data_IF_594812218472
#
_entry.id   IF_594812218472
#
_cell.length_a   1.000
_cell.length_b   1.000
_cell.length_c   1.000
_cell.angle_alpha   90.00
_cell.angle_beta   90.00
_cell.angle_gamma   90.00
#
_symmetry.space_group_name_H-M   'P 1'
#
loop_
_entity.id
_entity.type
_entity.pdbx_description
1 polymer ?
#
# COMPACT_ATOMS: atom_id res chain seq x y z
N UNK A 1 -10.20 -2.96 17.16
CA UNK A 1 -9.50 -2.67 18.22
C UNK A 1 -9.59 -1.07 18.96
N UNK A 2 -10.09 -0.92 19.93
CA UNK A 2 -10.39 0.19 20.69
C UNK A 2 -9.53 1.62 20.29
N UNK A 3 -8.83 2.35 20.12
CA UNK A 3 -8.11 3.04 19.45
C UNK A 3 -8.74 3.03 18.00
N UNK A 4 -8.72 2.54 17.23
CA UNK A 4 -9.77 2.58 15.78
C UNK A 4 -10.74 2.69 15.82
N UNK A 5 -11.49 2.33 16.72
CA UNK A 5 -12.99 2.73 17.03
C UNK A 5 -13.03 4.21 17.63
N UNK A 6 -12.20 4.42 18.66
CA UNK A 6 -12.20 5.80 18.76
C UNK A 6 -12.01 6.57 17.91
N UNK A 7 -11.23 7.05 17.08
CA UNK A 7 -11.05 7.90 15.78
C UNK A 7 -11.55 7.20 15.37
N UNK A 8 -12.64 6.23 14.52
CA UNK A 8 -13.26 6.67 13.74
C UNK A 8 -14.62 7.38 13.83
N UNK A 9 -14.85 7.39 15.23
CA UNK A 9 -15.89 7.82 16.03
C UNK A 9 -15.69 9.68 15.76
N UNK A 10 -14.49 9.61 16.28
CA UNK A 10 -14.04 10.95 15.88
C UNK A 10 -14.12 11.47 14.99
N UNK A 11 -13.92 10.81 13.49
CA UNK A 11 -13.72 11.56 12.48
C UNK A 11 -15.39 11.48 11.64
N UNK A 12 -16.28 10.51 12.57
CA UNK A 12 -17.50 10.82 12.10
C UNK A 12 -18.28 11.80 13.03
N UNK A 13 -17.95 12.17 13.79
CA UNK A 13 -18.53 13.60 14.72
C UNK A 13 -17.88 14.47 14.48
N UNK A 14 -16.57 14.42 13.99
CA UNK A 14 -16.28 16.05 13.46
C UNK A 14 -16.00 16.04 11.89
N UNK A 15 -16.62 15.43 11.25
CA UNK A 15 -17.20 14.92 9.37
C UNK A 15 -17.12 16.48 8.60
N UNK A 16 -18.04 17.05 9.55
CA UNK A 16 -17.81 18.83 8.83
C UNK A 16 -16.61 19.36 9.21
N UNK A 17 -16.16 19.47 10.01
CA UNK A 17 -14.72 20.20 10.43
C UNK A 17 -13.23 19.91 9.71
N UNK A 18 -13.03 19.04 9.21
CA UNK A 18 -12.37 17.72 8.84
C UNK A 18 -12.29 17.71 7.10
N UNK A 19 -11.28 18.35 6.25
CA UNK A 19 -11.10 18.17 5.32
C UNK A 19 -11.32 17.02 4.34
N UNK A 20 -11.01 17.02 3.02
CA UNK A 20 -11.15 15.57 2.34
C UNK A 20 -9.64 14.93 2.58
N UNK A 21 -9.18 16.07 2.62
CA UNK A 21 -7.27 15.48 2.41
C UNK A 21 -7.16 15.09 4.05
N UNK A 22 -7.31 15.26 5.08
CA UNK A 22 -7.08 15.16 6.13
C UNK A 22 -7.55 13.92 6.56
N UNK A 23 -9.12 13.15 6.13
CA UNK A 23 -9.81 12.44 6.02
C UNK A 23 -9.09 11.06 5.06
N UNK A 24 -8.77 11.78 4.04
CA UNK A 24 -7.82 10.24 3.22
C UNK A 24 -6.26 9.95 3.65
N UNK A 25 -6.03 11.13 4.57
CA UNK A 25 -4.65 10.50 5.60
C UNK A 25 -4.94 9.87 6.80
N UNK A 26 -6.16 9.72 7.71
CA UNK A 26 -6.52 8.46 8.41
C UNK A 26 -6.68 7.58 7.97
N UNK A 27 -7.48 7.51 6.57
CA UNK A 27 -7.84 6.12 5.96
C UNK A 27 -6.57 5.16 5.64
N UNK A 28 -5.91 6.17 5.12
CA UNK A 28 -4.55 5.38 4.60
C UNK A 28 -3.32 5.26 6.07
N UNK A 29 -3.71 5.80 6.93
CA UNK A 29 -3.19 4.96 8.47
C UNK A 29 -3.69 3.71 8.68
N UNK A 30 -5.35 3.93 8.65
CA UNK A 30 -6.26 2.84 8.92
C UNK A 30 -5.64 1.54 8.16
N UNK A 31 -5.62 1.80 7.11
CA UNK A 31 -5.27 0.57 6.01
C UNK A 31 -3.68 -0.03 6.35
N UNK A 32 -2.99 0.84 6.90
CA UNK A 32 -1.13 0.06 6.77
C UNK A 32 -1.50 -0.32 8.56
N UNK A 33 -2.03 0.01 9.25
CA UNK A 33 -2.69 -0.24 10.85
C UNK A 33 -2.52 -1.73 10.40
N UNK A 34 -4.37 -1.72 9.61
CA UNK A 34 -4.56 -3.23 9.75
C UNK A 34 -3.92 -4.51 8.89
N UNK A 35 -3.00 -3.81 8.23
CA UNK A 35 -2.21 -4.49 7.33
C UNK A 35 -0.65 -5.18 8.12
N UNK A 36 -0.33 -3.94 9.05
CA UNK A 36 0.60 -4.72 10.06
C UNK A 36 -0.22 -5.26 11.14
N UNK A 37 -1.41 -6.04 11.55
CA UNK A 37 -1.68 -6.61 12.45
C UNK A 37 -2.37 -7.65 12.05
N UNK A 38 -2.33 -8.04 10.46
CA UNK A 38 -2.55 -9.08 9.46
C UNK A 38 -4.46 -9.16 9.75
N UNK A 39 -4.82 -7.90 10.00
CA UNK A 39 -6.29 -8.26 9.92
C UNK A 39 -6.63 -7.26 8.14
N UNK A 40 -6.37 -8.27 8.06
CA UNK A 40 -6.30 -7.94 6.37
C UNK A 40 -7.85 -7.29 5.64
N UNK A 41 -8.94 -8.07 5.84
CA UNK A 41 -10.76 -7.93 5.79
C UNK A 41 -10.68 -6.10 5.94
N UNK A 42 -10.08 -5.94 7.07
CA UNK A 42 -10.71 -4.56 7.37
C UNK A 42 -9.73 -4.04 7.03
N UNK A 43 -8.47 -3.98 6.50
CA UNK A 43 -7.14 -3.38 5.45
C UNK A 43 -8.23 -3.26 4.10
N UNK A 44 -8.94 -4.18 3.81
CA UNK A 44 -9.36 -3.95 2.23
C UNK A 44 -10.89 -3.14 2.19
N UNK A 45 -11.46 -3.54 3.61
CA UNK A 45 -12.86 -2.38 3.60
C UNK A 45 -12.38 -0.89 3.27
N UNK A 46 -11.51 -0.47 4.47
CA UNK A 46 -11.02 0.69 4.30
C UNK A 46 -10.26 1.13 2.92
N UNK A 47 -9.15 0.78 2.50
CA UNK A 47 -9.05 0.45 1.15
C UNK A 47 -10.29 0.41 -0.03
N UNK A 48 -11.27 0.13 -0.03
CA UNK A 48 -12.26 0.19 -0.85
C UNK A 48 -13.33 1.67 -0.45
N UNK A 49 -12.87 1.75 0.91
CA UNK A 49 -13.85 3.32 1.38
C UNK A 49 -12.94 4.69 0.88
N UNK A 50 -11.34 4.47 0.39
CA UNK A 50 -10.87 5.45 0.23
C UNK A 50 -10.85 5.38 -1.22
N UNK A 51 -10.95 4.53 -2.38
CA UNK A 51 -11.62 4.16 -3.50
C UNK A 51 -12.86 4.71 -3.97
N UNK A 52 -13.48 4.65 -3.47
CA UNK A 52 -15.28 5.02 -3.58
C UNK A 52 -15.64 6.38 -3.45
N UNK A 53 -14.53 7.24 -2.76
CA UNK A 53 -14.84 8.65 -1.93
C UNK A 53 -13.80 9.74 -2.72
N UNK A 54 -12.72 9.26 -3.34
CA UNK A 54 -12.16 10.02 -3.96
C UNK A 54 -12.33 10.71 -5.54
N UNK A 55 -12.48 11.82 -5.17
CA UNK A 55 -13.03 12.84 -5.91
C UNK A 55 -11.59 13.06 -6.73
N UNK A 56 -12.27 13.55 -8.42
CA UNK A 56 -10.54 13.35 -9.42
C UNK A 56 -9.50 13.69 -9.07
N UNK A 57 -9.85 15.17 -8.74
CA UNK A 57 -8.66 16.00 -8.69
C UNK A 57 -7.46 15.83 -7.56
N UNK A 58 -7.87 15.56 -6.34
CA UNK A 58 -6.88 15.31 -5.03
C UNK A 58 -6.03 14.33 -5.59
N UNK A 59 -6.06 12.87 -6.42
CA UNK A 59 -5.97 11.60 -6.16
C UNK A 59 -5.12 10.87 -7.27
N UNK A 60 -4.52 11.45 -7.99
CA UNK A 60 -3.48 10.36 -9.14
C UNK A 60 -2.47 9.42 -8.06
N UNK A 61 -2.06 10.20 -7.00
CA UNK A 61 -0.84 10.10 -6.49
C UNK A 61 -1.50 8.64 -5.18
N UNK A 62 -2.61 9.20 -4.78
CA UNK A 62 -3.50 8.45 -3.45
C UNK A 62 -4.39 7.27 -4.35
N UNK A 63 -4.81 7.24 -5.94
CA UNK A 63 -5.49 6.22 -6.04
C UNK A 63 -4.10 4.87 -6.98
N UNK A 64 -2.82 5.29 -7.11
CA UNK A 64 -1.62 4.93 -7.44
C UNK A 64 -1.42 4.14 -5.90
N UNK A 65 -1.58 4.52 -4.60
CA UNK A 65 -0.84 3.87 -3.42
C UNK A 65 -2.29 2.79 -2.79
N UNK A 66 -3.50 3.08 -3.43
CA UNK A 66 -4.54 1.92 -2.88
C UNK A 66 -4.48 1.21 -4.01
N UNK A 67 -4.11 1.33 -5.32
CA UNK A 67 -3.83 0.16 -5.62
C UNK A 67 -2.21 -0.95 -5.61
N UNK A 68 -1.36 -0.36 -4.71
CA UNK A 68 0.13 -1.10 -4.00
C UNK A 68 -0.66 -1.62 -2.79
N UNK A 69 -1.69 -0.97 -1.61
CA UNK A 69 -2.42 -1.49 -1.03
C UNK A 69 -3.17 -3.13 -1.18
N UNK A 70 -3.92 -2.28 -1.80
CA UNK A 70 -4.36 -3.80 -3.01
C UNK A 70 -3.53 -5.20 -2.82
N UNK A 71 -2.49 -4.90 -3.70
CA UNK A 71 -1.59 -5.74 -4.27
C UNK A 71 -0.62 -6.36 -2.68
N UNK A 72 -0.42 -5.11 -1.67
CA UNK A 72 0.16 -5.99 -0.81
C UNK A 72 -0.81 -6.81 0.05
N UNK A 73 -2.02 -6.18 -0.01
CA UNK A 73 -3.51 -6.98 0.92
C UNK A 73 -3.32 -8.44 0.35
N UNK A 74 -3.28 -8.53 -1.13
CA UNK A 74 -3.54 -9.58 -1.90
C UNK A 74 -2.36 -10.95 -1.32
N UNK A 75 -1.20 -10.22 -1.49
CA UNK A 75 -0.05 -10.51 -1.09
C UNK A 75 0.48 -11.13 0.48
N UNK A 76 -0.61 -10.57 1.04
CA UNK A 76 -1.07 -11.03 2.98
C UNK A 76 -1.58 -11.95 2.82
N UNK A 77 -2.17 -12.33 2.20
CA UNK A 77 -3.72 -13.36 2.11
C UNK A 77 -3.41 -14.11 1.34
N UNK A 78 -1.76 -14.29 0.63
CA UNK A 78 -1.64 -15.73 -0.23
C UNK A 78 -2.60 -15.60 -1.62
N UNK A 79 -3.59 -14.83 -2.26
CA UNK A 79 -4.65 -14.75 -3.32
C UNK A 79 -3.36 -15.21 -4.33
N UNK A 80 -2.58 -15.57 -4.82
CA UNK A 80 -1.89 -15.94 -5.80
C UNK A 80 -2.38 -15.51 -7.41
N UNK A 81 -3.89 -16.11 -7.35
CA UNK A 81 -4.23 -15.34 -8.79
C UNK A 81 -4.62 -14.23 -8.98
N UNK A 82 -5.04 -13.18 -8.08
CA UNK A 82 -5.64 -12.55 -8.00
C UNK A 82 -4.50 -11.01 -7.65
N UNK A 83 -3.13 -11.40 -7.71
CA UNK A 83 -2.41 -11.15 -7.24
C UNK A 83 -1.55 -11.06 -8.50
N UNK A 84 -1.41 -11.98 -9.15
CA UNK A 84 -0.85 -11.73 -10.47
C UNK A 84 -1.95 -10.78 -11.61
N UNK A 85 -3.12 -10.65 -11.57
CA UNK A 85 -3.86 -10.02 -12.38
C UNK A 85 -4.06 -8.91 -12.16
N UNK A 86 -3.52 -8.15 -10.59
CA UNK A 86 -3.21 -6.64 -9.93
C UNK A 86 -2.07 -6.66 -10.20
N UNK A 87 -0.93 -6.95 -9.78
CA UNK A 87 0.28 -6.72 -11.02
C UNK A 87 0.38 -6.49 -11.74
N UNK A 88 0.00 -7.54 -12.52
CA UNK A 88 -0.60 -6.71 -14.40
C UNK A 88 -1.11 -5.66 -14.73
N UNK A 89 -2.17 -4.91 -13.69
CA UNK A 89 -3.38 -4.11 -14.05
C UNK A 89 -2.23 -2.62 -14.07
N UNK A 90 -1.40 -3.17 -12.44
CA UNK A 90 -0.68 -1.97 -11.49
C UNK A 90 0.21 -0.74 -12.57
N UNK A 91 0.54 -1.15 -13.13
CA UNK A 91 1.16 -0.62 -14.36
C UNK A 91 0.06 0.56 -15.44
N UNK A 92 -1.03 0.31 -15.39
CA UNK A 92 -2.09 1.44 -15.81
C UNK A 92 -2.22 2.69 -15.05
N UNK A 93 -1.94 2.31 -13.90
CA UNK A 93 -2.44 3.78 -12.68
C UNK A 93 -1.08 4.10 -12.06
N UNK A 94 0.16 3.49 -12.75
CA UNK A 94 1.38 4.73 -12.71
C UNK A 94 1.52 5.51 -13.74
N UNK A 95 1.12 6.82 -13.10
CA UNK A 95 1.15 8.15 -14.40
C UNK A 95 2.53 8.65 -14.21
N UNK A 96 3.44 8.91 -14.92
CA UNK A 96 4.81 9.82 -14.87
C UNK A 96 5.81 8.95 -14.54
N UNK A 97 7.08 9.17 -14.87
CA UNK A 97 8.22 8.22 -14.36
C UNK A 97 8.61 7.88 -13.07
N UNK A 98 8.26 8.36 -12.30
CA UNK A 98 8.57 7.49 -10.52
C UNK A 98 7.94 6.24 -10.62
N UNK A 99 6.69 7.11 -10.63
CA UNK A 99 5.55 5.97 -10.48
C UNK A 99 6.04 4.60 -11.62
N UNK A 100 6.16 4.93 -12.93
CA UNK A 100 6.35 3.66 -13.28
C UNK A 100 7.59 2.85 -13.40
N UNK A 101 8.80 3.99 -12.70
CA UNK A 101 9.73 3.10 -12.20
C UNK A 101 9.33 2.19 -11.02
N UNK A 102 8.81 3.12 -9.67
CA UNK A 102 8.26 1.88 -8.51
C UNK A 102 7.46 0.68 -9.09
N UNK A 103 6.98 1.07 -10.09
CA UNK A 103 6.04 -0.22 -10.26
C UNK A 103 6.90 -1.27 -11.11
N UNK A 104 7.81 -1.13 -11.92
CA UNK A 104 8.89 -2.18 -12.57
C UNK A 104 9.65 -2.77 -11.40
N UNK A 105 9.70 -2.28 -10.25
CA UNK A 105 10.88 -2.62 -9.31
C UNK A 105 9.82 -3.38 -8.10
N UNK A 106 8.68 -2.52 -8.07
CA UNK A 106 7.60 -3.75 -7.07
C UNK A 106 7.17 -4.67 -7.70
N UNK A 107 6.85 -4.26 -8.68
CA UNK A 107 6.12 -6.00 -9.81
C UNK A 107 7.36 -7.30 -9.70
N UNK A 108 7.90 -6.78 -10.10
CA UNK A 108 9.28 -7.72 -10.55
C UNK A 108 9.63 -8.50 -9.18
N UNK A 109 9.84 -7.59 -7.84
CA UNK A 109 10.34 -8.43 -7.05
C UNK A 109 9.06 -9.23 -6.06
N UNK A 110 8.11 -8.75 -6.21
CA UNK A 110 6.67 -9.45 -5.62
C UNK A 110 6.58 -10.97 -6.23
N UNK A 111 6.44 -10.92 -8.24
CA UNK A 111 6.43 -11.92 -8.77
C UNK A 111 7.05 -12.89 -7.81
N UNK A 112 8.58 -12.81 -7.78
CA UNK A 112 9.98 -13.41 -6.96
C UNK A 112 9.22 -14.07 -6.01
N UNK A 113 9.22 -13.04 -4.99
CA UNK A 113 8.77 -13.14 -3.33
C UNK A 113 7.80 -14.30 -3.51
N UNK A 114 6.12 -13.91 -3.91
CA UNK A 114 5.67 -15.15 -4.31
C UNK A 114 5.92 -16.73 -4.56
N UNK A 115 6.81 -17.06 -4.73
CA UNK A 115 7.06 -18.52 -5.57
C UNK A 115 8.44 -18.54 -4.88
N UNK A 116 8.87 -17.74 -3.66
CA UNK A 116 9.41 -18.67 -2.54
C UNK A 116 9.26 -18.43 -1.24
N UNK A 117 9.81 -18.76 -0.35
CA UNK A 117 9.02 -18.73 1.42
C UNK A 117 10.35 -18.46 2.10
N UNK A 118 10.27 -18.23 3.06
CA UNK A 118 11.94 -18.46 4.56
C UNK A 118 13.07 -17.24 3.67
N UNK A 119 13.69 -17.65 4.09
CA UNK A 119 15.01 -16.81 3.92
C UNK A 119 15.32 -16.79 2.30
N UNK A 120 14.82 -17.44 1.36
CA UNK A 120 14.61 -16.94 0.16
C UNK A 120 14.02 -15.85 0.04
N UNK A 121 12.64 -15.63 0.33
CA UNK A 121 11.14 -14.75 0.53
C UNK A 121 11.95 -13.47 1.17
N UNK A 122 12.76 -13.17 1.98
CA UNK A 122 13.56 -12.16 3.11
C UNK A 122 14.55 -11.78 2.10
N UNK A 123 15.87 -12.70 1.30
CA UNK A 123 16.23 -12.06 -0.01
C UNK A 123 16.00 -11.08 -0.64
N UNK A 124 14.70 -11.71 -1.31
CA UNK A 124 14.38 -10.96 -2.39
C UNK A 124 13.62 -9.45 -1.66
N UNK A 125 12.53 -9.52 -0.43
CA UNK A 125 12.73 -8.12 0.03
C UNK A 125 13.55 -7.28 0.71
N UNK A 126 14.98 -7.68 0.61
CA UNK A 126 16.10 -7.06 0.96
C UNK A 126 16.67 -6.91 0.21
N UNK A 127 16.51 -7.17 -1.45
CA UNK A 127 16.81 -6.80 -3.12
C UNK A 127 16.15 -5.48 -3.28
N UNK A 128 14.64 -6.25 -3.12
CA UNK A 128 13.74 -4.68 -3.39
C UNK A 128 13.57 -3.48 -2.51
N UNK A 129 14.39 -3.48 -1.36
CA UNK A 129 14.68 -2.37 -0.49
C UNK A 129 15.47 -1.18 -1.18
N UNK A 130 17.10 -2.86 -1.25
CA UNK A 130 17.96 -1.64 -1.35
C UNK A 130 17.99 -1.29 -3.00
N UNK A 131 16.78 -1.58 -3.85
CA UNK A 131 16.84 -1.09 -4.98
C UNK A 131 15.91 -0.38 -5.06
N UNK A 132 14.75 0.10 -4.63
CA UNK A 132 14.29 1.27 -3.92
C UNK A 132 14.89 2.29 -3.27
N UNK A 133 15.63 2.15 -2.18
CA UNK A 133 16.28 3.16 -1.86
C UNK A 133 17.48 3.54 -2.70
N UNK A 134 18.20 3.17 -3.25
CA UNK A 134 18.81 3.53 -4.60
C UNK A 134 18.59 4.59 -5.42
N UNK A 135 17.32 4.35 -5.59
CA UNK A 135 16.64 4.92 -6.62
C UNK A 135 15.63 6.07 -6.21
N UNK A 136 15.86 6.29 -4.84
CA UNK A 136 15.01 7.00 -3.55
C UNK A 136 14.65 8.58 -4.16
N UNK A 137 15.99 9.32 -4.44
CA UNK A 137 15.49 10.55 -4.91
C UNK A 137 14.44 10.93 -6.16
N UNK A 138 14.36 9.79 -6.85
CA UNK A 138 13.88 9.65 -8.19
C UNK A 138 11.89 9.45 -7.62
N UNK A 139 12.39 8.15 -6.52
CA UNK A 139 10.70 7.72 -6.13
C UNK A 139 10.00 8.03 -5.19
N UNK A 140 10.53 8.90 -4.29
CA UNK A 140 9.24 9.65 -3.54
C UNK A 140 8.41 10.04 -3.59
N UNK A 141 7.23 9.65 -3.25
CA UNK A 141 5.90 9.66 -3.03
C UNK A 141 5.03 10.05 -1.98
N UNK A 142 3.89 10.19 -1.62
CA UNK A 142 2.95 10.37 -0.54
C UNK A 142 2.38 8.97 -0.33
N UNK A 143 2.76 8.57 1.15
CA UNK A 143 3.08 6.88 1.51
C UNK A 143 4.17 5.39 0.96
N UNK A 144 4.88 6.36 0.14
CA UNK A 144 6.43 5.53 -0.04
C UNK A 144 6.90 4.92 1.41
N UNK A 145 7.32 5.90 2.43
CA UNK A 145 7.82 5.42 3.91
C UNK A 145 6.92 4.24 4.37
N UNK A 146 5.44 3.80 4.05
CA UNK A 146 4.48 3.35 4.57
C UNK A 146 4.73 1.72 4.04
N UNK A 147 5.09 1.72 2.24
CA UNK A 147 5.51 0.44 1.47
C UNK A 147 6.85 0.29 2.02
N UNK A 148 7.63 0.84 2.34
CA UNK A 148 9.44 0.90 3.00
C UNK A 148 9.08 0.22 4.04
N UNK A 149 8.29 0.78 5.19
CA UNK A 149 8.01 -0.24 6.64
C UNK A 149 7.63 -1.40 6.63
N UNK A 150 6.81 -1.61 5.50
CA UNK A 150 6.03 -2.94 5.51
C UNK A 150 6.97 -4.03 4.56
N UNK A 151 8.05 -3.43 3.90
CA UNK A 151 9.20 -3.98 3.11
C UNK A 151 9.88 -4.37 4.37
N UNK A 152 10.40 -3.44 5.56
CA UNK A 152 11.35 -4.40 6.29
C UNK A 152 10.48 -4.99 6.84
N UNK A 153 9.36 -5.42 7.70
CA UNK A 153 9.00 -5.89 8.31
C UNK A 153 8.88 -7.23 7.92
N UNK A 154 9.08 -7.50 6.74
CA UNK A 154 8.97 -8.56 5.62
C UNK A 154 10.58 -9.49 5.61
N UNK A 155 11.40 -8.64 6.07
CA UNK A 155 12.88 -8.70 6.33
C UNK A 155 12.98 -9.29 7.83
N UNK A 156 12.51 -8.74 8.36
CA UNK A 156 13.19 -8.58 10.47
C UNK A 156 11.99 -10.38 10.70
N UNK A 157 10.52 -10.72 9.92
CA UNK A 157 10.26 -11.55 10.54
C UNK A 157 10.71 -13.05 9.90
#
# INVERSE_FOLDING_TARGET
TILVSKIEKGLKDYESEISQHERLIYYLKFVMLFISNKELDKAQKWNEKILSNLQEDLLKDSKFLCRIFDVIILYESREDELLDARLSTLKKFASGKKYKNFEKIFTKHLRQARKVRGKKEKDVFRSLLGELESSASDLTFVGFDAIAYWIENKIEL
#
